data_IF_683929024669
#
_entry.id   IF_683929024669
#
_cell.length_a   1.000
_cell.length_b   1.000
_cell.length_c   1.000
_cell.angle_alpha   90.00
_cell.angle_beta   90.00
_cell.angle_gamma   90.00
#
_symmetry.space_group_name_H-M   'P 1'
#
loop_
_entity.id
_entity.type
_entity.pdbx_description
1 polymer ?
#
# COMPACT_ATOMS: atom_id res chain seq x y z
N UNK A 1 -2.14 -18.67 1.91
CA UNK A 1 -1.64 -17.29 1.83
C UNK A 1 -0.90 -17.53 0.76
N UNK A 2 -0.84 -16.36 -0.57
CA UNK A 2 0.15 -15.84 -1.33
C UNK A 2 1.15 -15.52 -0.12
N UNK A 3 2.74 -15.42 -1.05
CA UNK A 3 4.10 -14.82 0.00
C UNK A 3 3.86 -13.90 -1.81
N UNK A 4 4.60 -12.68 -0.62
CA UNK A 4 4.73 -11.44 -1.20
C UNK A 4 6.37 -11.20 -1.60
N UNK A 5 7.03 -11.84 -1.15
CA UNK A 5 8.83 -11.79 -1.22
C UNK A 5 8.95 -13.26 -2.41
N UNK A 6 10.41 -13.05 -2.68
CA UNK A 6 11.06 -14.06 -3.32
C UNK A 6 11.44 -14.97 -2.86
N UNK A 7 12.04 -14.61 -1.25
CA UNK A 7 12.68 -15.51 -0.41
C UNK A 7 11.57 -16.04 0.34
N UNK A 8 10.06 -15.47 0.78
CA UNK A 8 9.64 -15.64 1.28
C UNK A 8 8.98 -17.41 1.38
N UNK A 9 8.91 -18.13 2.54
CA UNK A 9 8.55 -19.21 2.13
C UNK A 9 7.23 -19.12 2.80
N UNK A 10 6.10 -20.09 1.90
CA UNK A 10 4.78 -20.30 2.43
C UNK A 10 4.74 -20.89 3.56
N UNK A 11 3.62 -20.86 4.33
CA UNK A 11 3.50 -20.84 5.56
C UNK A 11 2.97 -22.21 5.76
N UNK A 12 2.60 -22.83 4.87
CA UNK A 12 2.82 -24.38 5.39
C UNK A 12 3.93 -25.13 5.43
N UNK A 13 4.84 -24.67 5.14
CA UNK A 13 6.32 -25.28 4.51
C UNK A 13 7.48 -24.80 5.96
N UNK A 14 7.02 -23.24 6.29
CA UNK A 14 7.58 -22.73 7.16
C UNK A 14 6.97 -23.17 9.00
N UNK A 15 5.75 -23.49 8.66
CA UNK A 15 4.98 -24.11 10.38
C UNK A 15 4.84 -25.52 10.44
N UNK A 16 6.09 -26.08 10.40
CA UNK A 16 6.22 -28.08 9.66
C UNK A 16 7.27 -28.36 10.86
N UNK A 17 6.67 -29.55 11.44
CA UNK A 17 7.88 -30.42 12.24
C UNK A 17 7.94 -30.29 13.67
N UNK A 18 8.71 -30.87 14.32
CA UNK A 18 8.25 -31.38 15.90
C UNK A 18 7.93 -30.22 17.05
N UNK A 19 8.45 -28.98 16.50
CA UNK A 19 8.24 -27.59 17.12
C UNK A 19 6.66 -27.23 17.03
N UNK A 20 6.25 -27.38 16.17
CA UNK A 20 4.58 -27.54 15.79
C UNK A 20 3.64 -28.06 16.25
N UNK A 21 4.44 -29.38 16.59
CA UNK A 21 3.76 -30.80 17.76
C UNK A 21 2.96 -29.83 18.95
N UNK A 22 1.63 -30.63 19.33
CA UNK A 22 0.68 -30.32 20.13
C UNK A 22 0.82 -28.54 20.26
N UNK A 23 1.27 -27.69 19.20
CA UNK A 23 1.10 -26.14 19.32
C UNK A 23 -0.22 -26.22 18.52
N UNK A 24 -0.93 -25.19 19.23
CA UNK A 24 -2.65 -24.42 18.97
C UNK A 24 -2.05 -23.49 18.17
N UNK A 25 -2.19 -23.56 16.25
CA UNK A 25 -2.15 -22.96 15.71
C UNK A 25 -3.11 -21.59 15.34
N UNK A 26 -4.34 -21.81 16.11
CA UNK A 26 -5.20 -20.65 16.62
C UNK A 26 -4.84 -19.57 17.31
N UNK A 27 -4.01 -19.85 17.61
CA UNK A 27 -3.50 -18.67 19.03
C UNK A 27 -2.01 -18.13 18.52
N UNK A 28 -1.50 -18.56 17.16
CA UNK A 28 0.26 -18.13 17.16
C UNK A 28 -0.56 -16.93 16.50
N UNK A 29 0.48 -15.83 16.62
CA UNK A 29 0.70 -14.69 15.50
C UNK A 29 0.21 -14.94 14.52
N UNK A 30 -0.73 -14.25 13.88
CA UNK A 30 -1.19 -14.06 12.31
C UNK A 30 -1.80 -12.71 11.92
N UNK A 31 -0.59 -11.82 12.03
CA UNK A 31 -0.66 -10.18 11.15
C UNK A 31 -1.65 -10.43 10.17
N UNK A 32 -2.24 -9.30 9.86
CA UNK A 32 -2.62 -8.62 8.43
C UNK A 32 -1.43 -8.66 7.43
N UNK A 33 -1.67 -8.72 6.58
CA UNK A 33 -0.18 -8.37 5.64
C UNK A 33 -0.64 -7.03 5.29
N UNK A 34 0.51 -6.31 5.09
CA UNK A 34 0.58 -4.66 4.87
C UNK A 34 0.76 -4.01 3.35
N UNK A 35 0.47 -5.33 2.65
CA UNK A 35 0.24 -5.15 0.94
C UNK A 35 -0.96 -5.46 0.42
N UNK A 36 -1.88 -6.16 1.25
CA UNK A 36 -3.51 -6.04 1.04
C UNK A 36 -3.76 -4.91 1.57
N UNK A 37 -3.66 -4.56 2.98
CA UNK A 37 -4.65 -3.44 3.82
C UNK A 37 -4.13 -2.32 2.72
N UNK A 38 -2.77 -1.98 1.64
CA UNK A 38 -2.34 -0.27 1.43
C UNK A 38 -3.05 -0.86 0.06
N UNK A 39 -3.70 -1.47 -0.88
CA UNK A 39 -4.38 -1.86 -2.13
C UNK A 39 -5.84 -1.63 -1.65
N UNK A 40 -6.26 -1.50 -0.47
CA UNK A 40 -7.63 -0.98 -0.16
C UNK A 40 -7.36 0.74 -0.09
N UNK A 41 -6.64 1.16 0.10
CA UNK A 41 -6.69 2.21 0.58
C UNK A 41 -6.59 3.42 -0.95
N UNK A 42 -7.75 4.52 -0.84
CA UNK A 42 -8.47 4.79 -1.69
C UNK A 42 -6.97 5.66 -2.58
N UNK A 43 -6.64 5.91 -4.11
CA UNK A 43 -6.09 6.97 -4.73
C UNK A 43 -6.32 8.46 -4.16
N UNK A 44 -5.68 8.91 -3.95
CA UNK A 44 -5.28 10.29 -3.56
C UNK A 44 -5.51 10.93 -4.50
N UNK A 45 -6.38 11.98 -5.56
CA UNK A 45 -6.01 13.18 -6.46
C UNK A 45 -5.99 14.02 -6.08
N UNK A 46 -4.57 14.90 -6.63
CA UNK A 46 -4.12 16.28 -6.14
C UNK A 46 -4.64 17.09 -7.14
N UNK A 47 -4.34 18.60 -6.93
CA UNK A 47 -4.67 19.60 -8.29
C UNK A 47 -3.26 20.33 -8.29
N UNK A 48 -2.56 20.18 -7.26
CA UNK A 48 -0.87 20.15 -7.74
C UNK A 48 -0.15 19.13 -8.02
N UNK A 49 0.55 19.77 -9.02
CA UNK A 49 1.88 18.89 -9.71
C UNK A 49 3.25 18.00 -8.79
N UNK A 50 2.53 18.89 -7.24
CA UNK A 50 3.94 17.75 -6.19
C UNK A 50 2.88 17.68 -5.01
N UNK A 51 2.90 16.88 -4.41
CA UNK A 51 2.40 15.96 -3.32
C UNK A 51 3.71 16.40 -1.96
N UNK A 52 3.13 16.87 -0.75
CA UNK A 52 3.80 16.68 0.18
C UNK A 52 3.49 15.56 1.18
N UNK A 53 3.67 14.91 1.51
CA UNK A 53 3.71 13.13 2.45
C UNK A 53 4.42 13.60 3.92
N UNK A 54 3.97 13.44 4.99
CA UNK A 54 4.83 13.56 5.51
C UNK A 54 4.20 11.85 7.09
N UNK A 55 3.80 11.33 6.35
CA UNK A 55 2.71 10.05 6.92
C UNK A 55 1.66 10.50 7.72
N UNK A 56 0.81 11.55 8.16
CA UNK A 56 0.43 12.16 9.06
C UNK A 56 0.79 12.09 10.79
N UNK A 57 0.66 13.13 11.82
CA UNK A 57 0.33 12.87 13.03
C UNK A 57 2.09 14.00 13.01
N UNK A 58 2.36 14.47 11.98
CA UNK A 58 3.63 15.50 12.33
C UNK A 58 4.95 14.81 12.81
N UNK A 59 5.39 14.63 13.42
CA UNK A 59 6.78 14.06 14.12
C UNK A 59 6.59 12.70 14.10
N UNK A 60 5.25 12.63 14.22
CA UNK A 60 4.80 10.79 14.75
C UNK A 60 5.30 9.94 13.54
N UNK A 61 4.85 10.75 11.95
CA UNK A 61 4.83 10.27 11.06
C UNK A 61 6.16 9.84 10.12
N UNK A 62 6.86 9.78 8.96
CA UNK A 62 7.97 9.50 8.37
C UNK A 62 8.36 10.97 7.82
N UNK A 63 9.56 11.19 7.33
CA UNK A 63 10.11 12.96 7.17
C UNK A 63 9.24 12.82 5.94
N UNK A 64 8.88 14.28 6.35
CA UNK A 64 8.47 15.15 4.96
C UNK A 64 9.20 14.88 3.56
N UNK A 65 8.34 14.57 2.46
CA UNK A 65 8.83 14.04 1.14
C UNK A 65 8.17 14.50 -0.02
N UNK A 66 8.36 15.31 -0.92
CA UNK A 66 7.72 15.78 -1.97
C UNK A 66 7.57 14.55 -3.09
N UNK A 67 6.39 14.04 -3.56
CA UNK A 67 6.14 13.64 -4.61
C UNK A 67 6.16 14.12 -6.35
N UNK A 68 6.34 13.82 -7.07
CA UNK A 68 5.95 14.33 -8.49
C UNK A 68 5.01 13.59 -8.85
N UNK A 69 3.39 14.63 -9.38
CA UNK A 69 2.52 13.53 -10.21
C UNK A 69 2.18 14.05 -10.94
N UNK A 70 3.02 14.57 -11.99
CA UNK A 70 2.90 15.11 -13.23
C UNK A 70 2.97 13.75 -14.13
N UNK A 71 3.23 12.76 -14.11
CA UNK A 71 2.75 11.56 -15.27
C UNK A 71 1.47 10.98 -15.00
N UNK A 72 0.90 10.76 -16.00
CA UNK A 72 0.00 9.57 -16.31
C UNK A 72 -0.43 8.47 -15.08
N UNK A 73 0.03 8.55 -14.02
CA UNK A 73 0.50 7.10 -13.22
C UNK A 73 0.12 7.32 -12.11
N UNK A 74 -0.72 6.24 -11.15
CA UNK A 74 -0.06 6.08 -9.49
C UNK A 74 1.20 6.74 -9.06
N UNK A 75 1.50 7.33 -8.31
CA UNK A 75 2.68 7.52 -7.49
C UNK A 75 2.33 7.68 -5.95
N UNK A 76 3.19 6.25 -5.59
CA UNK A 76 3.09 6.18 -3.76
C UNK A 76 3.89 6.95 -3.40
N UNK A 77 3.24 7.07 -2.25
CA UNK A 77 4.85 7.16 -0.99
C UNK A 77 5.86 6.34 -1.03
N UNK A 78 6.83 6.55 -0.88
CA UNK A 78 8.24 5.71 -0.65
C UNK A 78 8.26 5.10 0.64
N UNK A 79 7.52 5.75 1.99
CA UNK A 79 7.62 5.36 3.03
C UNK A 79 6.16 4.42 3.12
N UNK A 80 5.13 5.34 3.48
CA UNK A 80 3.50 4.91 4.04
C UNK A 80 2.67 4.20 2.84
N UNK A 81 3.32 4.34 1.75
CA UNK A 81 2.92 3.19 0.35
C UNK A 81 1.56 4.18 -0.01
N UNK A 82 0.82 5.26 0.59
CA UNK A 82 -0.16 5.76 0.30
C UNK A 82 -0.59 6.37 -1.46
N UNK A 83 -0.96 5.61 -2.04
CA UNK A 83 -1.32 6.07 -3.32
C UNK A 83 -2.18 7.79 -4.11
N UNK A 84 -0.71 8.68 -4.77
CA UNK A 84 -1.23 9.81 -5.47
C UNK A 84 -1.29 9.96 -6.51
N UNK A 85 -1.97 10.70 -7.51
CA UNK A 85 -1.89 11.20 -8.66
C UNK A 85 -2.50 12.64 -9.48
N UNK A 86 -1.76 12.99 -9.79
CA UNK A 86 -2.63 14.49 -10.66
C UNK A 86 -4.47 14.03 -11.43
N UNK A 87 -4.84 14.73 -10.74
CA UNK A 87 -6.67 14.98 -11.10
C UNK A 87 -6.49 15.37 -12.76
N UNK A 88 -5.64 15.95 -13.60
CA UNK A 88 -5.36 15.80 -14.69
C UNK A 88 -5.66 14.49 -15.87
N UNK A 89 -4.93 13.54 -15.16
CA UNK A 89 -4.87 12.12 -15.45
C UNK A 89 -5.34 11.18 -15.24
N UNK A 90 -6.35 11.76 -14.56
CA UNK A 90 -7.16 10.59 -13.67
C UNK A 90 -8.24 9.80 -14.82
N UNK A 91 -8.80 10.34 -15.91
CA UNK A 91 -8.90 9.51 -17.28
C UNK A 91 -8.01 8.16 -17.89
N UNK A 92 -6.98 8.93 -18.14
CA UNK A 92 -5.87 7.96 -18.30
C UNK A 92 -5.69 7.07 -17.26
N UNK A 93 -5.62 6.99 -16.04
CA UNK A 93 -5.05 6.61 -14.67
C UNK A 93 -5.98 5.12 -14.74
N UNK A 94 -7.29 5.88 -15.05
CA UNK A 94 -8.50 4.72 -14.88
C UNK A 94 -8.65 3.82 -15.99
N UNK A 95 -8.62 4.35 -17.41
CA UNK A 95 -8.46 3.63 -18.45
C UNK A 95 -7.24 2.59 -18.05
N UNK A 96 -5.83 3.06 -17.85
CA UNK A 96 -5.12 2.38 -17.80
C UNK A 96 -4.95 0.87 -16.46
N UNK A 97 -6.29 0.79 -15.68
CA UNK A 97 -6.22 0.06 -14.87
C UNK A 97 -5.53 -0.11 -13.00
N UNK A 98 -4.53 1.64 -13.51
CA UNK A 98 -4.03 1.59 -12.08
C UNK A 98 -4.97 2.45 -10.96
N UNK A 99 -5.62 2.56 -10.90
CA UNK A 99 -6.81 2.63 -9.94
C UNK A 99 -7.30 1.56 -9.22
N UNK A 100 -7.57 1.69 -7.90
CA UNK A 100 -8.35 0.36 -6.93
C UNK A 100 -9.52 0.53 -7.71
N UNK A 101 -9.76 -0.61 -7.65
CA UNK A 101 -11.54 -1.23 -8.09
C UNK A 101 -12.83 -0.17 -7.28
N UNK A 102 -12.75 0.68 -7.43
CA UNK A 102 -13.82 1.65 -7.36
C UNK A 102 -13.66 3.00 -6.33
N UNK A 103 -12.42 2.91 -5.89
CA UNK A 103 -12.82 4.45 -4.79
C UNK A 103 -11.73 5.37 -4.54
N UNK A 104 -11.79 6.22 -5.09
CA UNK A 104 -11.01 7.75 -4.96
C UNK A 104 -11.18 8.75 -4.14
N UNK A 105 -10.37 9.52 -3.66
CA UNK A 105 -10.90 10.63 -3.12
C UNK A 105 -9.87 12.33 -3.71
N UNK A 106 -11.06 12.81 -3.90
CA UNK A 106 -9.91 14.29 -4.66
C UNK A 106 -10.00 15.10 -3.38
N UNK A 107 -8.62 14.95 -2.96
CA UNK A 107 -7.78 16.41 -2.13
C UNK A 107 -7.97 17.70 -2.80
N UNK A 108 -8.71 19.13 -1.74
CA UNK A 108 -8.88 20.31 -2.38
C UNK A 108 -8.14 20.47 -2.38
#
# INVERSE_FOLDING_TARGET
MLTWAKSQMPRAEAMAGPRFEQTDLALQPRPMAAIELIHEEPVRFVHEHVVVCDGGGGPLGHPKIYINVDKPEVVPCGYCGLPFAHIHNKAAIVANGQGPHGEYVILD
#
